data_IF_954733644689
#
_entry.id   IF_954733644689
#
_cell.length_a   1.000
_cell.length_b   1.000
_cell.length_c   1.000
_cell.angle_alpha   90.00
_cell.angle_beta   90.00
_cell.angle_gamma   90.00
#
_symmetry.space_group_name_H-M   'P 1'
#
loop_
_entity.id
_entity.type
_entity.pdbx_description
1 polymer ?
#
# COMPACT_ATOMS: atom_id res chain seq x y z
N UNK A 1 2.37 19.77 -5.79
CA UNK A 1 1.26 19.07 -6.81
C UNK A 1 1.11 20.64 -7.63
N UNK A 2 1.30 20.46 -8.93
CA UNK A 2 0.44 21.71 -9.36
C UNK A 2 -0.94 22.38 -8.85
N UNK A 3 -1.10 23.49 -8.92
CA UNK A 3 -2.33 24.52 -8.54
C UNK A 3 -3.26 24.08 -9.38
N UNK A 4 -3.16 23.63 -10.59
CA UNK A 4 -4.36 23.40 -12.08
C UNK A 4 -4.25 21.57 -11.20
N UNK A 5 -3.65 20.76 -11.03
CA UNK A 5 -3.95 19.83 -10.91
C UNK A 5 -4.64 19.18 -9.78
N UNK A 6 -4.13 20.18 -8.63
CA UNK A 6 -5.26 20.64 -7.20
C UNK A 6 -7.14 20.61 -7.34
N UNK A 7 -7.03 21.71 -8.58
CA UNK A 7 -7.99 21.92 -8.82
C UNK A 7 -8.96 21.22 -9.83
N UNK A 8 -8.21 20.65 -10.76
CA UNK A 8 -8.54 19.59 -11.17
C UNK A 8 -9.44 18.34 -10.78
N UNK A 9 -8.45 17.54 -9.31
CA UNK A 9 -8.83 16.59 -8.31
C UNK A 9 -10.00 16.77 -7.86
N UNK A 10 -10.22 18.08 -7.24
CA UNK A 10 -11.33 18.64 -6.54
C UNK A 10 -12.46 18.23 -7.17
N UNK A 11 -12.51 18.79 -8.70
CA UNK A 11 -13.59 19.23 -9.28
C UNK A 11 -14.33 17.58 -9.62
N UNK A 12 -13.37 16.53 -8.94
CA UNK A 12 -14.22 15.05 -9.38
C UNK A 12 -14.46 14.23 -7.97
N UNK A 13 -14.41 15.16 -6.96
CA UNK A 13 -15.23 14.95 -5.65
C UNK A 13 -16.45 14.09 -5.55
N UNK A 14 -16.55 13.10 -4.96
CA UNK A 14 -18.17 12.59 -5.19
C UNK A 14 -18.73 12.30 -3.69
N UNK A 15 -19.96 12.49 -3.31
CA UNK A 15 -20.77 12.38 -1.69
C UNK A 15 -20.20 10.38 -2.06
N UNK A 16 -20.48 10.28 -0.46
CA UNK A 16 -19.76 8.38 0.06
C UNK A 16 -20.93 8.41 -0.76
N UNK A 17 -21.05 6.47 -1.25
CA UNK A 17 -22.29 6.05 -1.73
C UNK A 17 -23.26 5.30 -0.50
N UNK A 18 -21.72 4.67 0.40
CA UNK A 18 -22.29 4.85 2.06
C UNK A 18 -21.17 5.14 3.12
N UNK A 19 -21.78 6.58 3.77
CA UNK A 19 -20.89 7.51 4.61
C UNK A 19 -20.97 6.41 6.36
N UNK A 20 -21.53 4.79 6.40
CA UNK A 20 -21.76 4.60 7.51
C UNK A 20 -20.65 3.11 7.61
N UNK A 21 -20.45 2.99 6.43
CA UNK A 21 -18.99 1.85 6.45
C UNK A 21 -18.11 2.62 7.08
N UNK A 22 -17.37 1.57 8.18
CA UNK A 22 -16.31 2.31 8.99
C UNK A 22 -15.14 1.78 7.68
N UNK A 23 -13.99 2.46 7.58
CA UNK A 23 -12.57 2.38 6.30
C UNK A 23 -11.60 2.95 7.82
N UNK A 24 -10.48 1.65 7.59
CA UNK A 24 -9.28 1.46 8.37
C UNK A 24 -8.54 1.84 6.67
N UNK A 25 -7.69 3.15 6.31
CA UNK A 25 -6.95 3.09 5.10
C UNK A 25 -5.37 2.76 5.46
N UNK A 26 -5.24 1.38 5.31
CA UNK A 26 -3.92 0.52 5.22
C UNK A 26 -2.58 1.17 4.73
N UNK A 27 -2.73 2.04 3.60
CA UNK A 27 -1.52 2.67 2.58
C UNK A 27 -2.10 3.99 2.50
N UNK A 28 -1.12 4.93 2.88
CA UNK A 28 -0.89 5.94 2.71
C UNK A 28 0.41 6.57 2.87
N UNK A 29 1.18 7.88 2.16
CA UNK A 29 2.21 7.84 2.20
C UNK A 29 2.41 9.74 2.78
N UNK A 30 2.97 9.82 3.35
CA UNK A 30 3.57 11.56 3.99
C UNK A 30 4.57 12.06 3.28
N UNK A 31 4.31 13.22 2.52
CA UNK A 31 5.43 13.82 2.38
C UNK A 31 5.80 15.43 2.25
N UNK A 32 7.13 15.92 1.89
CA UNK A 32 7.16 17.29 2.03
C UNK A 32 8.70 17.58 1.20
N UNK A 33 8.40 17.34 -0.21
CA UNK A 33 9.32 17.22 -1.53
C UNK A 33 9.05 18.01 -2.75
N UNK A 34 9.83 18.52 -3.22
CA UNK A 34 10.35 18.94 -4.69
C UNK A 34 8.64 19.77 -5.20
N UNK A 35 8.38 20.67 -4.12
CA UNK A 35 7.19 21.55 -4.13
C UNK A 35 5.70 21.18 -4.26
N UNK A 36 5.93 19.61 -3.54
CA UNK A 36 4.85 18.51 -3.36
C UNK A 36 4.63 18.73 -1.92
N UNK A 37 3.98 18.82 -1.15
CA UNK A 37 2.95 18.90 0.30
C UNK A 37 2.18 17.65 0.20
N UNK A 38 2.27 17.03 1.62
CA UNK A 38 1.14 16.00 2.15
C UNK A 38 1.43 15.34 3.02
N UNK A 39 1.03 15.75 4.39
CA UNK A 39 1.46 15.87 5.22
C UNK A 39 -0.61 15.32 6.08
N UNK A 40 -0.32 15.80 7.49
CA UNK A 40 -1.43 15.42 8.48
C UNK A 40 -2.82 15.99 7.64
N UNK A 41 -2.55 17.58 7.49
CA UNK A 41 -3.73 18.31 7.11
C UNK A 41 -3.92 18.16 6.20
N UNK A 42 -3.24 17.81 4.64
CA UNK A 42 -3.76 17.11 3.40
C UNK A 42 -4.83 16.00 3.63
N UNK A 43 -4.17 14.85 4.99
CA UNK A 43 -4.46 13.69 4.62
C UNK A 43 -6.08 13.59 5.25
N UNK A 44 -6.03 14.88 6.44
CA UNK A 44 -7.33 15.00 7.05
C UNK A 44 -8.36 15.73 5.87
N UNK A 45 -7.65 16.49 4.95
CA UNK A 45 -8.54 17.01 4.17
C UNK A 45 -9.67 16.26 3.16
N UNK A 46 -8.70 14.89 3.13
CA UNK A 46 -8.65 13.88 1.92
C UNK A 46 -10.11 12.73 2.60
N UNK A 47 -9.68 12.42 3.68
CA UNK A 47 -10.51 11.68 5.05
C UNK A 47 -11.53 11.91 5.61
N UNK A 48 -11.58 13.05 5.55
CA UNK A 48 -12.85 13.64 5.90
C UNK A 48 -13.92 14.46 4.91
N UNK A 49 -13.91 13.77 3.99
CA UNK A 49 -14.64 14.22 2.80
C UNK A 49 -16.26 13.44 3.01
N UNK A 50 -16.71 12.59 3.70
CA UNK A 50 -17.81 11.83 4.36
C UNK A 50 -17.75 10.54 4.50
N UNK A 51 -16.81 9.85 4.14
CA UNK A 51 -16.42 8.72 4.16
C UNK A 51 -15.93 8.18 5.97
N UNK A 52 -16.55 7.04 6.30
CA UNK A 52 -15.97 6.76 7.82
C UNK A 52 -14.47 6.15 7.98
N UNK A 53 -13.60 7.29 7.70
CA UNK A 53 -12.41 6.47 7.77
C UNK A 53 -12.19 7.04 8.95
N UNK A 54 -11.68 5.94 10.04
CA UNK A 54 -11.35 5.93 11.49
C UNK A 54 -9.93 6.26 11.41
N UNK A 55 -9.19 5.09 10.80
CA UNK A 55 -7.47 5.35 11.00
C UNK A 55 -6.86 5.12 9.99
N UNK A 56 -5.55 4.89 9.94
CA UNK A 56 -4.85 5.52 8.61
C UNK A 56 -3.54 4.38 8.84
N UNK A 57 -2.60 3.88 7.83
CA UNK A 57 -1.60 3.27 8.06
C UNK A 57 -0.86 4.01 7.06
N UNK A 58 0.37 4.54 7.66
CA UNK A 58 1.30 5.29 6.93
C UNK A 58 2.61 4.16 6.35
N UNK A 59 3.15 3.95 5.27
CA UNK A 59 3.91 3.10 4.65
C UNK A 59 4.97 4.15 3.71
N UNK A 60 6.52 3.58 4.27
CA UNK A 60 7.58 4.47 4.17
C UNK A 60 7.81 5.13 2.35
N UNK A 61 8.08 6.12 2.14
CA UNK A 61 8.63 6.45 0.95
C UNK A 61 9.13 7.80 0.56
N UNK A 62 10.91 7.00 1.27
CA UNK A 62 11.41 8.24 1.37
C UNK A 62 11.51 9.76 2.22
N UNK A 63 10.63 10.22 2.93
CA UNK A 63 10.38 11.14 3.29
C UNK A 63 11.12 11.33 4.93
N UNK A 64 11.88 12.76 4.93
CA UNK A 64 12.56 12.88 6.28
C UNK A 64 13.60 12.06 6.44
N UNK A 65 14.22 11.17 5.71
CA UNK A 65 15.46 10.90 5.95
C UNK A 65 16.82 11.62 6.52
N UNK A 66 16.90 10.91 8.00
CA UNK A 66 18.26 11.47 8.44
C UNK A 66 19.76 11.89 7.76
N UNK A 67 20.17 12.87 7.57
CA UNK A 67 20.89 13.48 6.36
C UNK A 67 22.58 13.05 7.20
N UNK A 68 22.84 13.00 8.40
CA UNK A 68 23.76 12.86 9.13
C UNK A 68 24.12 11.67 9.95
N UNK A 69 23.58 10.46 9.29
CA UNK A 69 23.41 9.27 9.68
C UNK A 69 23.50 8.28 8.90
N UNK A 70 24.51 7.20 9.95
CA UNK A 70 25.10 5.50 8.64
C UNK A 70 23.65 5.85 7.67
N UNK A 71 23.84 4.84 6.84
CA UNK A 71 22.49 5.10 5.65
C UNK A 71 21.86 3.80 5.96
N UNK A 72 21.92 2.72 7.00
CA UNK A 72 21.20 1.86 7.12
C UNK A 72 20.35 2.53 8.34
N UNK A 73 20.99 3.59 8.96
CA UNK A 73 19.82 4.44 9.81
C UNK A 73 18.92 5.67 9.91
N UNK A 74 19.29 5.71 8.39
CA UNK A 74 18.82 7.30 8.02
C UNK A 74 16.94 7.41 8.28
N UNK A 75 16.40 5.95 7.93
CA UNK A 75 14.72 5.97 7.75
C UNK A 75 14.03 6.37 9.00
N UNK A 76 15.32 6.31 10.19
CA UNK A 76 14.59 6.10 11.27
C UNK A 76 13.94 7.80 11.24
N UNK A 77 14.56 8.86 10.89
CA UNK A 77 13.86 10.02 10.52
C UNK A 77 12.65 10.52 10.00
N UNK A 78 12.15 9.06 9.06
CA UNK A 78 10.66 9.28 8.71
C UNK A 78 9.50 8.46 10.02
N UNK A 79 10.42 7.77 10.61
CA UNK A 79 9.42 7.16 11.88
C UNK A 79 9.46 8.29 12.63
N UNK A 80 10.27 8.89 12.98
CA UNK A 80 10.25 10.64 13.54
C UNK A 80 9.39 11.25 12.96
N UNK A 81 8.97 12.18 12.18
CA UNK A 81 8.40 12.90 11.12
C UNK A 81 6.87 12.41 10.76
N UNK A 82 6.74 11.07 10.95
CA UNK A 82 5.16 10.23 11.38
C UNK A 82 4.73 9.92 12.41
N UNK A 83 5.52 10.08 13.39
CA UNK A 83 5.21 10.13 14.99
C UNK A 83 4.41 11.85 15.26
N UNK A 84 5.26 12.36 14.87
CA UNK A 84 4.93 14.07 15.02
C UNK A 84 3.62 14.34 14.06
N UNK A 85 3.30 13.28 12.92
CA UNK A 85 2.25 14.13 12.02
C UNK A 85 0.98 12.95 13.05
N UNK A 86 1.16 12.14 13.59
CA UNK A 86 0.49 11.42 13.80
C UNK A 86 -0.37 11.96 15.35
N UNK A 87 0.03 12.77 15.83
CA UNK A 87 -0.32 13.70 17.23
C UNK A 87 -0.90 14.49 16.17
N UNK A 88 -0.02 15.44 15.31
CA UNK A 88 -1.35 16.24 15.00
C UNK A 88 -2.70 15.71 14.15
N UNK A 89 -2.56 14.65 13.27
CA UNK A 89 -3.78 13.92 12.96
C UNK A 89 -5.03 13.26 14.00
N UNK A 90 -4.51 13.84 15.40
CA UNK A 90 -5.51 13.56 16.44
C UNK A 90 -6.36 15.14 16.87
N UNK A 91 -5.60 15.81 16.36
CA UNK A 91 -6.18 17.33 16.32
C UNK A 91 -7.50 17.64 15.35
N UNK A 92 -7.22 16.80 14.49
CA UNK A 92 -7.46 17.31 13.08
C UNK A 92 -8.84 16.33 12.75
N UNK A 93 -10.15 16.72 11.78
CA UNK A 93 -11.14 15.68 11.19
C UNK A 93 -10.77 14.38 10.59
N UNK A 94 -11.60 13.31 10.80
CA UNK A 94 -10.86 12.55 9.31
C UNK A 94 -10.49 11.47 9.90
N UNK A 95 -9.58 10.41 9.37
CA UNK A 95 -8.94 9.36 9.77
C UNK A 95 -7.41 9.48 11.10
N UNK A 96 -7.15 9.00 11.54
CA UNK A 96 -6.14 9.34 12.48
C UNK A 96 -4.97 8.59 11.99
N UNK A 97 -3.69 8.64 12.34
CA UNK A 97 -2.39 7.98 11.99
C UNK A 97 -1.82 7.18 12.96
N UNK A 98 -2.13 5.81 12.95
CA UNK A 98 -2.40 4.67 13.96
C UNK A 98 -1.33 3.63 13.71
N UNK A 99 -0.68 3.75 12.34
CA UNK A 99 0.16 2.47 12.23
C UNK A 99 1.65 3.08 11.09
N UNK A 100 2.72 2.31 11.51
CA UNK A 100 3.55 2.77 10.55
C UNK A 100 4.20 2.19 10.20
N UNK A 101 4.01 1.51 8.65
CA UNK A 101 5.16 0.54 8.01
C UNK A 101 6.51 1.05 7.26
N UNK A 102 7.35 1.20 8.42
CA UNK A 102 8.69 1.94 8.37
C UNK A 102 9.82 0.95 7.03
N UNK A 103 10.67 1.37 6.31
CA UNK A 103 11.85 1.23 5.62
C UNK A 103 12.85 0.14 6.67
N UNK A 104 13.34 -0.60 6.48
CA UNK A 104 14.49 -1.24 7.07
C UNK A 104 15.13 -1.91 5.90
N UNK A 105 16.70 -2.10 5.83
CA UNK A 105 17.16 -3.03 4.63
C UNK A 105 17.13 -4.26 5.39
N UNK A 106 16.41 -5.23 4.59
CA UNK A 106 16.11 -6.54 5.24
C UNK A 106 17.23 -7.52 5.01
N UNK A 107 18.58 -7.39 4.48
CA UNK A 107 19.43 -7.67 3.58
C UNK A 107 20.96 -7.56 4.62
N UNK A 108 20.57 -7.09 5.39
CA UNK A 108 21.56 -6.61 6.80
C UNK A 108 21.64 -7.80 7.81
N UNK A 109 21.23 -8.64 7.77
CA UNK A 109 20.61 -9.79 8.54
C UNK A 109 20.81 -9.75 10.10
N UNK A 110 21.23 -9.52 11.52
CA UNK A 110 21.46 -9.99 12.60
C UNK A 110 21.25 -8.21 12.89
N UNK A 111 21.43 -7.20 11.86
CA UNK A 111 21.58 -6.09 12.29
C UNK A 111 20.31 -5.45 12.15
N UNK A 112 19.23 -5.90 11.72
CA UNK A 112 17.95 -5.86 11.04
C UNK A 112 17.36 -5.55 12.57
N UNK A 113 17.44 -6.57 13.93
CA UNK A 113 17.05 -6.53 14.75
C UNK A 113 17.64 -5.12 16.17
N UNK A 114 18.80 -4.43 15.98
CA UNK A 114 19.24 -3.44 16.36
C UNK A 114 18.33 -2.68 15.70
N UNK A 115 17.72 -2.30 14.61
CA UNK A 115 17.26 -0.88 13.34
C UNK A 115 15.31 -1.02 13.97
N UNK A 116 15.26 -2.35 14.28
CA UNK A 116 13.87 -2.79 14.69
C UNK A 116 13.40 -2.25 16.19
N UNK A 117 14.63 -2.26 17.52
CA UNK A 117 14.65 -1.23 18.50
C UNK A 117 14.50 -0.03 18.64
N UNK A 118 15.07 0.36 17.26
CA UNK A 118 15.45 1.97 16.65
C UNK A 118 14.12 2.65 16.52
N UNK A 119 13.62 2.15 15.64
CA UNK A 119 12.46 2.39 15.60
C UNK A 119 11.17 2.22 16.39
N UNK A 120 10.72 1.18 17.15
CA UNK A 120 10.12 1.16 17.52
C UNK A 120 10.23 1.65 18.91
N UNK A 121 11.81 2.02 19.86
CA UNK A 121 12.03 3.34 20.80
C UNK A 121 11.53 4.31 20.52
N UNK A 122 10.86 4.96 19.15
CA UNK A 122 10.59 6.35 18.73
C UNK A 122 9.14 6.47 18.62
N UNK A 123 8.98 5.35 18.10
CA UNK A 123 7.09 5.11 17.77
C UNK A 123 6.23 4.31 18.81
N UNK A 124 6.84 3.58 19.65
CA UNK A 124 6.28 2.55 20.35
C UNK A 124 5.08 1.75 19.79
N UNK A 125 4.10 1.77 20.11
CA UNK A 125 2.94 0.56 19.32
C UNK A 125 2.76 0.75 18.20
N UNK A 126 3.43 2.09 17.17
CA UNK A 126 2.19 2.34 15.77
C UNK A 126 3.46 1.94 14.84
N UNK A 127 4.80 1.06 15.03
CA UNK A 127 5.63 0.53 14.18
C UNK A 127 4.79 -0.87 14.18
N UNK A 128 4.16 -1.30 12.84
CA UNK A 128 3.48 -2.49 12.59
C UNK A 128 4.20 -3.49 11.74
N UNK A 129 4.68 -3.08 11.02
CA UNK A 129 5.21 -3.67 9.66
C UNK A 129 6.47 -2.68 9.28
N UNK A 130 7.24 -3.77 8.09
CA UNK A 130 8.60 -3.27 7.20
C UNK A 130 8.04 -3.21 5.87
N UNK A 131 8.10 -2.21 5.01
CA UNK A 131 8.69 -2.45 3.78
C UNK A 131 9.59 -1.83 3.16
N UNK A 132 10.73 -3.34 2.79
CA UNK A 132 11.96 -3.07 1.54
C UNK A 132 11.17 -3.35 0.39
N UNK A 133 11.00 -2.67 -0.71
CA UNK A 133 10.49 -2.48 -2.21
C UNK A 133 11.36 -3.47 -2.55
N UNK A 134 10.97 -4.81 -3.08
CA UNK A 134 12.02 -5.60 -4.09
C UNK A 134 11.53 -5.20 -6.07
N UNK A 135 10.64 -4.71 -5.99
CA UNK A 135 10.35 -4.56 -7.56
C UNK A 135 11.59 -4.05 -8.25
N UNK A 136 11.85 -5.00 -8.94
CA UNK A 136 12.76 -4.85 -9.76
C UNK A 136 12.72 -5.51 -11.27
N UNK A 137 13.27 -5.20 -12.47
CA UNK A 137 13.14 -5.67 -13.75
C UNK A 137 14.29 -5.30 -14.61
N UNK A 138 15.23 -6.53 -15.06
CA UNK A 138 15.84 -5.80 -16.65
C UNK A 138 15.21 -5.23 -17.26
N UNK A 139 13.96 -4.91 -17.81
CA UNK A 139 13.98 -3.99 -18.97
C UNK A 139 13.63 -2.43 -18.86
N UNK A 140 14.78 -1.58 -18.93
CA UNK A 140 15.08 -0.46 -18.24
C UNK A 140 13.76 0.96 -19.08
N UNK A 141 12.59 0.17 -19.42
CA UNK A 141 11.33 0.96 -19.77
C UNK A 141 10.62 0.73 -17.84
N UNK A 142 11.13 -0.26 -17.55
CA UNK A 142 10.62 -0.54 -16.29
C UNK A 142 11.38 0.36 -15.43
N UNK A 143 10.71 0.95 -13.91
CA UNK A 143 11.55 1.29 -12.90
C UNK A 143 12.11 0.23 -12.07
N UNK A 144 13.02 0.31 -11.50
CA UNK A 144 13.45 -0.41 -10.32
C UNK A 144 12.79 0.39 -8.81
N UNK A 145 12.37 0.25 -8.03
CA UNK A 145 12.17 1.00 -7.04
C UNK A 145 13.13 1.91 -6.20
N UNK A 146 12.72 2.26 -5.44
CA UNK A 146 13.75 2.99 -4.44
C UNK A 146 14.83 2.84 -3.97
N UNK A 147 14.47 1.31 -3.31
CA UNK A 147 15.53 0.72 -2.32
C UNK A 147 16.76 0.29 -3.41
N UNK A 148 16.45 0.15 -4.70
CA UNK A 148 17.28 -0.37 -5.51
C UNK A 148 17.92 -1.76 -5.29
N UNK A 149 16.70 -2.84 -5.29
CA UNK A 149 17.01 -4.33 -5.33
C UNK A 149 17.95 -4.58 -6.39
N UNK A 150 18.84 -6.02 -5.86
CA UNK A 150 19.10 -6.41 -6.36
C UNK A 150 18.33 -7.93 -7.00
N UNK A 151 18.63 -8.14 -8.50
CA UNK A 151 17.31 -9.32 -9.30
C UNK A 151 17.57 -10.52 -8.05
N UNK A 152 16.31 -11.28 -7.73
CA UNK A 152 16.41 -12.09 -6.81
C UNK A 152 16.86 -11.85 -5.51
N UNK A 153 16.82 -10.37 -4.78
CA UNK A 153 16.84 -10.04 -3.31
C UNK A 153 15.84 -11.27 -2.47
N UNK A 154 14.64 -11.53 -2.58
CA UNK A 154 13.76 -11.88 -1.80
C UNK A 154 14.45 -13.73 -1.95
N UNK A 155 14.89 -13.85 -2.59
CA UNK A 155 16.00 -15.42 -2.28
C UNK A 155 16.99 -15.79 -1.79
N UNK A 156 17.74 -14.43 -1.19
CA UNK A 156 18.68 -14.92 -0.66
C UNK A 156 18.62 -15.05 0.90
N UNK A 157 19.72 -14.98 1.65
CA UNK A 157 19.15 -16.10 3.17
C UNK A 157 18.86 -14.75 4.13
N UNK A 158 19.93 -14.19 3.58
CA UNK A 158 20.02 -12.78 4.67
C UNK A 158 18.83 -11.88 4.72
N UNK A 159 17.87 -11.79 3.34
CA UNK A 159 16.85 -11.12 3.20
C UNK A 159 15.29 -12.05 3.75
N UNK A 160 15.76 -13.52 3.99
CA UNK A 160 14.70 -14.10 4.16
C UNK A 160 14.99 -14.18 5.80
N UNK A 161 15.91 -14.11 6.47
CA UNK A 161 16.41 -13.98 7.91
C UNK A 161 15.82 -12.70 8.36
N UNK A 162 15.94 -11.64 7.82
CA UNK A 162 15.27 -10.17 8.00
C UNK A 162 13.71 -10.01 7.91
N UNK A 163 13.34 -10.52 6.89
CA UNK A 163 11.98 -11.09 7.11
C UNK A 163 11.22 -11.66 8.49
N UNK A 164 12.00 -13.11 8.64
CA UNK A 164 12.22 -13.72 9.80
C UNK A 164 11.90 -13.13 11.15
N UNK A 165 12.74 -11.85 11.01
CA UNK A 165 12.78 -11.08 12.13
C UNK A 165 11.36 -10.50 12.75
N UNK A 166 10.58 -10.19 11.71
CA UNK A 166 9.64 -9.49 11.45
C UNK A 166 8.02 -10.20 12.22
N UNK A 167 8.54 -11.45 11.94
CA UNK A 167 7.29 -12.56 12.36
C UNK A 167 7.98 -12.60 13.99
N UNK A 168 9.05 -12.96 14.08
CA UNK A 168 9.71 -13.10 15.52
C UNK A 168 8.91 -11.57 16.44
N UNK A 169 8.73 -10.54 16.14
CA UNK A 169 8.11 -9.21 16.92
C UNK A 169 6.65 -8.96 16.23
N UNK A 170 5.66 -10.00 16.39
CA UNK A 170 4.24 -9.68 15.67
C UNK A 170 4.47 -8.30 14.70
N UNK A 171 5.14 -8.02 13.48
CA UNK A 171 5.22 -6.95 12.49
C UNK A 171 5.27 -7.78 11.03
N UNK A 172 4.40 -7.15 10.50
CA UNK A 172 4.48 -8.08 8.64
C UNK A 172 5.46 -7.27 8.22
N UNK A 173 5.69 -8.01 6.83
CA UNK A 173 6.40 -7.71 5.76
C UNK A 173 5.24 -7.65 4.79
N UNK A 174 5.52 -5.81 4.26
CA UNK A 174 4.79 -5.21 3.24
C UNK A 174 5.48 -5.53 2.29
N UNK A 175 4.79 -6.27 0.77
CA UNK A 175 5.30 -6.66 -0.41
C UNK A 175 5.36 -6.18 -1.47
N UNK A 176 6.19 -4.71 -2.00
CA UNK A 176 6.21 -3.81 -3.20
C UNK A 176 7.32 -4.57 -4.22
N UNK A 177 6.40 -5.49 -5.57
CA UNK A 177 7.15 -5.97 -6.24
C UNK A 177 6.04 -5.97 -7.38
N UNK A 178 6.81 -6.63 -8.41
CA UNK A 178 6.13 -6.33 -9.74
C UNK A 178 5.18 -7.79 -9.84
N UNK A 179 4.50 -7.65 -10.63
CA UNK A 179 3.76 -9.42 -10.96
C UNK A 179 4.67 -10.67 -11.06
N UNK A 180 5.60 -10.25 -11.88
CA UNK A 180 7.01 -11.35 -12.74
C UNK A 180 7.53 -11.60 -11.45
N UNK A 181 7.25 -11.63 -10.49
CA UNK A 181 7.95 -11.41 -9.33
C UNK A 181 7.46 -12.05 -8.30
N UNK A 182 6.26 -12.35 -8.50
CA UNK A 182 5.47 -12.89 -7.15
C UNK A 182 5.77 -14.30 -6.95
N UNK A 183 6.34 -14.80 -7.86
CA UNK A 183 6.79 -16.55 -7.33
C UNK A 183 8.24 -16.12 -6.80
N UNK A 184 8.56 -15.45 -6.58
CA UNK A 184 9.91 -15.11 -5.65
C UNK A 184 9.29 -15.18 -4.04
N UNK A 185 8.66 -14.00 -4.06
CA UNK A 185 7.40 -13.95 -2.91
C UNK A 185 6.81 -14.96 -2.22
N UNK A 186 5.78 -16.33 -3.27
CA UNK A 186 5.68 -17.46 -2.74
C UNK A 186 6.60 -18.09 -2.43
N UNK A 187 7.90 -18.24 -3.25
CA UNK A 187 9.13 -18.94 -1.96
C UNK A 187 9.63 -18.45 -0.89
N UNK A 188 9.51 -17.23 -0.43
CA UNK A 188 9.59 -16.76 0.47
C UNK A 188 8.88 -17.04 1.87
N UNK A 189 7.08 -16.49 1.25
CA UNK A 189 5.93 -16.76 2.39
C UNK A 189 6.19 -18.22 2.74
N UNK A 190 6.75 -19.36 2.15
CA UNK A 190 6.66 -20.77 2.41
C UNK A 190 7.73 -20.78 3.71
N UNK A 191 9.00 -20.01 3.40
CA UNK A 191 10.10 -20.14 4.44
C UNK A 191 10.32 -19.31 5.75
N UNK A 192 8.42 -18.19 5.80
CA UNK A 192 8.73 -17.86 6.76
C UNK A 192 7.18 -17.45 7.60
N UNK A 193 7.12 -18.69 7.79
CA UNK A 193 5.25 -18.89 7.93
C UNK A 193 4.48 -18.21 9.53
N UNK A 194 5.32 -17.67 9.64
CA UNK A 194 5.10 -16.63 11.35
C UNK A 194 5.04 -14.88 10.76
N UNK A 195 5.63 -15.08 10.00
CA UNK A 195 5.57 -13.50 9.42
C UNK A 195 3.94 -12.77 8.22
N UNK A 196 3.40 -12.53 8.81
CA UNK A 196 2.16 -11.75 8.07
C UNK A 196 3.01 -10.94 6.83
N UNK A 197 2.95 -11.63 5.49
CA UNK A 197 2.88 -10.98 4.38
C UNK A 197 1.90 -10.30 3.19
N UNK A 198 2.20 -9.09 3.35
CA UNK A 198 0.99 -8.32 2.73
C UNK A 198 1.55 -7.66 1.33
N UNK A 199 0.48 -8.28 0.36
CA UNK A 199 0.90 -8.32 -1.13
C UNK A 199 0.22 -6.45 -1.33
N UNK A 200 1.32 -5.54 -1.44
CA UNK A 200 0.74 -4.29 -1.82
C UNK A 200 0.02 -4.12 -3.54
N UNK A 201 -1.04 -3.69 -4.06
CA UNK A 201 -1.38 -3.37 -5.10
C UNK A 201 -1.36 -4.40 -5.85
N UNK A 202 -2.01 -4.89 -5.48
CA UNK A 202 -2.80 -6.45 -6.33
C UNK A 202 -1.44 -7.27 -7.25
N UNK A 203 -0.32 -7.21 -6.33
CA UNK A 203 0.73 -7.56 -6.87
C UNK A 203 1.25 -6.94 -8.23
N UNK A 204 0.79 -5.44 -8.67
CA UNK A 204 1.51 -4.99 -9.63
C UNK A 204 1.04 -5.59 -10.71
N UNK A 205 0.10 -5.64 -11.71
CA UNK A 205 -0.05 -6.28 -12.73
C UNK A 205 0.16 -4.97 -14.03
N UNK A 206 1.23 -5.35 -14.36
CA UNK A 206 1.93 -3.99 -14.87
C UNK A 206 1.55 -4.02 -16.60
N UNK A 207 0.81 -2.37 -17.28
CA UNK A 207 0.94 -2.29 -18.70
C UNK A 207 1.96 -1.42 -18.62
N UNK A 208 3.32 -1.76 -18.48
CA UNK A 208 4.12 -1.12 -18.72
C UNK A 208 5.48 -1.98 -19.82
N UNK A 209 6.43 -0.83 -20.51
CA UNK A 209 7.65 -1.30 -20.84
C UNK A 209 7.15 -2.55 -21.87
N UNK A 210 7.96 -3.71 -21.91
CA UNK A 210 7.69 -5.10 -22.71
C UNK A 210 6.65 -5.77 -22.37
N UNK A 211 5.51 -5.52 -21.35
CA UNK A 211 4.27 -5.59 -21.01
C UNK A 211 3.19 -5.07 -21.44
N UNK A 212 3.60 -3.32 -22.12
CA UNK A 212 2.47 -2.99 -22.59
C UNK A 212 1.88 -3.70 -23.51
N UNK A 213 2.47 -4.28 -24.75
CA UNK A 213 1.63 -5.31 -25.24
C UNK A 213 1.41 -6.64 -25.24
N UNK A 214 1.44 -7.15 -24.63
CA UNK A 214 1.82 -8.75 -23.45
C UNK A 214 0.31 -8.73 -22.91
N UNK A 215 -0.66 -7.71 -22.59
CA UNK A 215 -1.34 -7.77 -21.51
C UNK A 215 -2.30 -9.15 -21.20
N UNK A 216 -2.63 -10.45 -22.21
CA UNK A 216 -2.95 -11.44 -21.97
C UNK A 216 -2.08 -12.37 -21.23
N UNK A 217 -0.50 -12.63 -21.75
CA UNK A 217 0.37 -12.93 -21.14
C UNK A 217 0.28 -12.65 -19.82
N UNK A 218 0.68 -11.59 -19.57
CA UNK A 218 1.00 -10.36 -18.03
C UNK A 218 -0.05 -11.08 -17.19
N UNK A 219 -1.42 -11.17 -17.30
CA UNK A 219 -2.28 -11.24 -16.94
C UNK A 219 -2.45 -13.25 -16.48
N UNK A 220 -2.07 -14.08 -17.38
CA UNK A 220 -1.56 -15.47 -17.20
C UNK A 220 -0.95 -15.61 -16.30
N UNK A 221 0.07 -15.18 -16.26
CA UNK A 221 1.27 -15.43 -14.68
C UNK A 221 0.52 -14.89 -13.63
N UNK A 222 0.22 -13.39 -13.79
CA UNK A 222 -0.14 -13.02 -12.36
C UNK A 222 -1.65 -13.60 -11.61
N UNK A 223 -2.48 -14.00 -12.51
CA UNK A 223 -3.19 -15.15 -11.80
C UNK A 223 -2.76 -16.15 -11.06
N UNK A 224 -2.14 -16.70 -12.01
CA UNK A 224 -1.37 -18.06 -11.64
C UNK A 224 -0.30 -18.16 -10.61
N UNK A 225 0.55 -17.22 -10.31
CA UNK A 225 1.34 -16.51 -9.26
C UNK A 225 0.45 -16.32 -7.89
N UNK A 226 -0.88 -15.44 -8.15
CA UNK A 226 -1.45 -14.65 -6.83
C UNK A 226 -2.21 -16.06 -6.25
N UNK A 227 -2.99 -17.47 -7.27
CA UNK A 227 -3.39 -18.64 -6.70
C UNK A 227 -2.46 -19.31 -5.61
N UNK A 228 -1.41 -19.36 -6.37
CA UNK A 228 -0.04 -20.11 -5.22
C UNK A 228 -0.46 -19.33 -4.03
N UNK A 229 -0.53 -17.97 -3.87
CA UNK A 229 0.23 -17.13 -2.85
C UNK A 229 -1.25 -17.10 -2.07
N UNK A 230 -2.44 -17.39 -2.31
CA UNK A 230 -3.53 -17.19 -1.30
C UNK A 230 -3.40 -19.28 -0.93
N UNK A 231 -2.43 -19.81 -1.56
CA UNK A 231 -2.62 -21.00 -0.54
C UNK A 231 -1.46 -20.96 0.37
N UNK A 232 -1.37 -19.89 1.00
CA UNK A 232 -0.11 -19.52 1.88
C UNK A 232 -0.58 -18.65 2.67
N UNK A 233 -0.88 -19.46 3.80
CA UNK A 233 -2.00 -18.69 5.21
C UNK A 233 -1.50 -17.47 5.61
N UNK A 234 -0.19 -17.18 5.88
CA UNK A 234 0.00 -15.97 6.07
C UNK A 234 0.53 -14.95 4.94
N UNK A 235 -0.15 -15.34 4.12
CA UNK A 235 -0.18 -14.31 2.88
C UNK A 235 -1.79 -13.30 2.72
N UNK A 236 -1.38 -11.51 2.38
CA UNK A 236 -2.78 -11.02 2.58
C UNK A 236 -2.84 -10.28 1.10
N UNK A 237 -3.80 -9.84 0.99
CA UNK A 237 -3.80 -8.95 0.03
C UNK A 237 -4.32 -7.57 -0.27
N UNK A 238 -3.57 -6.11 0.05
CA UNK A 238 -3.94 -5.11 -0.60
C UNK A 238 -4.71 -4.69 -1.79
N UNK A 239 -5.99 -4.35 -1.83
CA UNK A 239 -6.38 -4.21 -2.99
C UNK A 239 -6.48 -2.10 -3.24
N UNK A 240 -5.58 -1.84 -4.29
CA UNK A 240 -5.58 -0.65 -4.60
C UNK A 240 -4.42 -0.20 -4.93
N UNK A 241 -4.07 1.30 -5.31
CA UNK A 241 -2.92 1.56 -6.04
C UNK A 241 -3.87 1.90 -7.47
N UNK A 242 -4.93 1.82 -7.88
CA UNK A 242 -6.12 1.75 -9.14
C UNK A 242 -5.64 2.69 -9.44
N UNK A 243 -4.74 3.99 -9.10
CA UNK A 243 -4.48 5.01 -9.92
C UNK A 243 -3.05 5.22 -10.53
N UNK A 244 -2.11 4.39 -9.89
CA UNK A 244 -0.97 4.63 -10.38
C UNK A 244 -0.96 4.48 -11.90
N UNK A 245 -1.06 5.42 -12.51
CA UNK A 245 -1.05 5.34 -14.09
C UNK A 245 0.02 5.08 -15.01
N UNK A 246 1.84 5.49 -14.31
CA UNK A 246 2.59 5.29 -14.62
C UNK A 246 2.96 3.24 -14.88
N UNK A 247 2.22 3.15 -13.84
CA UNK A 247 1.70 1.24 -14.05
C UNK A 247 1.31 0.42 -14.82
N UNK A 248 -0.26 1.59 -14.14
CA UNK A 248 -1.25 0.24 -15.07
C UNK A 248 -2.31 1.22 -16.37
N UNK A 249 -1.70 2.08 -17.21
CA UNK A 249 -1.85 2.76 -17.97
C UNK A 249 -3.32 3.00 -18.23
N UNK A 250 -4.08 3.54 -17.88
CA UNK A 250 -5.39 4.20 -17.54
C UNK A 250 -5.93 5.59 -18.47
N UNK A 251 -4.46 6.35 -19.09
CA UNK A 251 -4.67 7.51 -19.29
C UNK A 251 -6.04 8.47 -18.55
N UNK A 252 -6.20 8.41 -17.65
CA UNK A 252 -6.71 9.48 -16.75
C UNK A 252 -5.91 10.62 -16.62
N UNK A 253 -5.05 10.51 -16.51
CA UNK A 253 -4.31 12.18 -16.15
C UNK A 253 -4.20 13.19 -17.25
N UNK A 254 -4.86 12.75 -18.65
CA UNK A 254 -4.84 13.30 -19.87
C UNK A 254 -6.22 13.83 -20.09
N UNK A 255 -7.32 13.37 -19.18
CA UNK A 255 -8.59 13.67 -18.99
C UNK A 255 -8.69 15.35 -18.78
N UNK A 256 -10.13 15.97 -19.69
CA UNK A 256 -10.24 17.24 -18.86
C UNK A 256 -10.91 17.05 -17.54
N UNK A 257 -11.26 16.22 -16.86
CA UNK A 257 -12.04 15.92 -15.85
C UNK A 257 -11.69 14.56 -14.84
N UNK A 258 -11.77 14.42 -13.68
CA UNK A 258 -10.99 12.91 -13.32
C UNK A 258 -12.13 12.02 -13.59
N UNK A 259 -11.55 10.70 -13.87
CA UNK A 259 -13.00 9.67 -13.86
C UNK A 259 -14.11 9.64 -12.70
N UNK A 260 -14.97 9.52 -12.84
CA UNK A 260 -16.33 9.00 -12.25
C UNK A 260 -15.53 7.40 -11.47
N UNK A 261 -16.63 7.02 -10.45
CA UNK A 261 -16.10 5.97 -9.57
C UNK A 261 -16.94 4.57 -10.16
N UNK A 262 -17.75 5.34 -10.96
CA UNK A 262 -18.93 4.16 -12.14
C UNK A 262 -17.46 3.91 -13.39
N UNK A 263 -17.46 4.89 -14.01
CA UNK A 263 -15.84 4.70 -14.95
C UNK A 263 -14.76 3.52 -14.20
N UNK A 264 -14.13 4.37 -13.03
CA UNK A 264 -13.40 3.31 -12.55
C UNK A 264 -13.81 1.60 -12.30
N UNK A 265 -14.90 1.80 -11.79
CA UNK A 265 -15.38 0.27 -11.39
C UNK A 265 -15.80 -0.78 -12.59
N UNK A 266 -15.95 0.34 -13.81
CA UNK A 266 -16.18 -0.45 -15.42
C UNK A 266 -14.66 -0.64 -16.23
N UNK A 267 -13.58 -0.58 -15.39
CA UNK A 267 -11.90 -1.01 -15.31
C UNK A 267 -11.92 -1.53 -14.73
N UNK A 268 -12.33 -2.11 -13.39
CA UNK A 268 -11.08 -2.27 -12.44
C UNK A 268 -12.06 -3.82 -11.83
N UNK A 269 -13.43 -3.53 -11.68
CA UNK A 269 -14.31 -4.70 -11.34
C UNK A 269 -14.09 -6.11 -11.13
N UNK A 270 -13.82 -6.59 -12.66
CA UNK A 270 -13.45 -7.95 -12.85
C UNK A 270 -12.10 -8.37 -11.99
N UNK A 271 -10.81 -7.35 -12.20
CA UNK A 271 -9.67 -7.79 -11.30
C UNK A 271 -9.69 -7.63 -9.72
N UNK A 272 -10.64 -6.81 -9.32
CA UNK A 272 -10.99 -6.37 -7.55
C UNK A 272 -11.30 -8.21 -7.04
N UNK A 273 -12.66 -8.19 -7.96
CA UNK A 273 -13.52 -9.53 -7.70
C UNK A 273 -12.80 -10.60 -7.90
N UNK A 274 -12.01 -11.10 -8.88
CA UNK A 274 -10.89 -12.23 -9.59
C UNK A 274 -10.18 -11.91 -7.57
N UNK A 275 -9.40 -10.76 -7.29
CA UNK A 275 -8.52 -10.93 -6.12
C UNK A 275 -9.17 -11.36 -4.65
N UNK A 276 -10.49 -11.01 -4.60
CA UNK A 276 -11.19 -11.46 -3.49
C UNK A 276 -11.54 -12.38 -3.85
N UNK A 277 -12.41 -13.04 -4.74
CA UNK A 277 -12.45 -14.36 -5.05
C UNK A 277 -11.18 -15.60 -4.58
N UNK A 278 -9.97 -15.30 -5.11
CA UNK A 278 -8.73 -15.99 -4.95
C UNK A 278 -8.32 -16.16 -2.84
N UNK A 279 -8.61 -14.89 -2.42
CA UNK A 279 -7.53 -14.89 -1.62
C UNK A 279 -9.01 -15.26 -0.45
N UNK A 280 -9.95 -15.02 -0.45
CA UNK A 280 -11.36 -14.85 0.62
C UNK A 280 -11.15 -13.23 0.97
N UNK A 281 -11.84 -12.67 1.49
CA UNK A 281 -12.58 -11.07 2.50
C UNK A 281 -11.60 -11.50 2.93
N UNK A 282 -11.61 -12.44 4.19
CA UNK A 282 -10.81 -11.94 5.51
C UNK A 282 -9.17 -11.71 5.13
N UNK A 283 -9.15 -12.27 3.91
CA UNK A 283 -7.76 -12.10 3.61
C UNK A 283 -6.80 -11.04 2.68
N UNK A 284 -8.26 -9.88 2.60
CA UNK A 284 -7.81 -8.97 1.53
C UNK A 284 -8.51 -7.47 2.20
N UNK A 285 -8.07 -6.63 2.21
CA UNK A 285 -7.98 -5.13 2.42
C UNK A 285 -8.11 -4.17 1.36
N UNK A 286 -9.19 -2.70 1.57
CA UNK A 286 -8.98 -2.09 0.46
C UNK A 286 -7.99 -1.05 0.99
N UNK A 287 -7.28 -0.09 -0.04
CA UNK A 287 -6.45 0.83 0.37
C UNK A 287 -6.41 2.24 -0.52
N UNK A 288 -5.89 3.17 -0.34
CA UNK A 288 -5.98 5.16 -1.25
C UNK A 288 -4.73 4.65 -1.56
N UNK A 289 -3.46 4.48 -1.60
CA UNK A 289 -2.36 4.49 -1.76
C UNK A 289 -2.36 6.11 -1.96
N UNK A 290 -3.05 6.97 -0.99
CA UNK A 290 -2.64 8.39 -1.34
C UNK A 290 -1.74 8.66 -0.53
N UNK A 291 -0.99 9.58 -0.96
CA UNK A 291 -1.39 10.77 -2.55
C UNK A 291 -0.84 10.36 -3.73
N UNK A 292 -0.16 8.96 -3.84
CA UNK A 292 -0.03 8.32 -5.11
C UNK A 292 -0.67 8.45 -6.61
N UNK A 293 -2.21 8.15 -5.59
CA UNK A 293 -3.43 7.66 -6.56
C UNK A 293 -3.91 9.17 -6.99
N UNK A 294 -3.74 10.33 -6.14
CA UNK A 294 -4.31 11.80 -6.07
C UNK A 294 -3.65 12.03 -7.50
N UNK A 295 -2.67 11.52 -7.94
CA UNK A 295 -2.69 12.25 -9.54
C UNK A 295 -3.53 11.98 -10.70
N UNK A 296 -4.67 10.83 -10.39
CA UNK A 296 -5.49 10.08 -11.42
C UNK A 296 -6.66 10.40 -10.54
N UNK A 297 -6.73 9.90 -9.04
CA UNK A 297 -8.19 9.64 -8.74
C UNK A 297 -8.52 10.53 -7.03
N UNK A 298 -9.71 11.19 -7.20
CA UNK A 298 -9.91 12.06 -5.96
C UNK A 298 -10.31 10.43 -4.28
N UNK A 299 -9.84 10.82 -3.31
CA UNK A 299 -9.83 9.76 -2.46
C UNK A 299 -11.71 9.41 -2.29
N UNK A 300 -12.35 10.26 -2.68
CA UNK A 300 -13.55 9.69 -2.34
C UNK A 300 -14.20 8.89 -3.55
N UNK A 301 -13.46 8.85 -5.07
CA UNK A 301 -13.73 8.47 -6.06
C UNK A 301 -13.25 6.70 -5.81
N UNK A 302 -12.03 6.60 -4.71
CA UNK A 302 -11.66 5.65 -4.65
C UNK A 302 -12.43 4.20 -3.70
N UNK A 303 -12.72 5.02 -2.72
CA UNK A 303 -13.68 4.87 -2.14
C UNK A 303 -15.28 3.56 -2.40
N UNK A 304 -15.94 4.69 -3.27
CA UNK A 304 -16.73 5.14 -3.73
C UNK A 304 -16.77 3.68 -4.99
N UNK A 305 -15.93 3.86 -5.09
CA UNK A 305 -15.59 2.66 -6.46
C UNK A 305 -15.51 1.13 -5.43
N UNK A 306 -14.67 1.33 -4.49
CA UNK A 306 -14.89 -0.36 -3.62
C UNK A 306 -16.46 -0.57 -3.34
N UNK A 307 -17.18 0.53 -2.56
CA UNK A 307 -18.25 0.37 -2.21
C UNK A 307 -19.04 0.17 -3.50
N UNK A 308 -19.13 0.39 -4.63
CA UNK A 308 -20.22 0.03 -5.60
C UNK A 308 -19.95 -1.48 -5.49
N UNK A 309 -18.65 -2.05 -6.07
CA UNK A 309 -18.10 -3.28 -6.32
C UNK A 309 -18.36 -4.39 -5.61
N UNK A 310 -18.71 -3.76 -3.95
CA UNK A 310 -18.93 -4.80 -2.66
C UNK A 310 -20.41 -4.56 -2.55
N UNK A 311 -21.55 -3.82 -3.39
CA UNK A 311 -22.60 -3.56 -3.02
C UNK A 311 -23.35 -5.00 -3.16
N UNK A 312 -22.93 -6.40 -3.46
CA UNK A 312 -23.92 -7.64 -3.52
C UNK A 312 -23.35 -8.05 -2.21
N UNK A 313 -22.49 -7.64 -1.52
CA UNK A 313 -21.87 -8.67 -0.27
C UNK A 313 -22.34 -8.68 0.92
N UNK A 314 -22.17 -9.21 1.58
CA UNK A 314 -22.78 -8.89 2.85
C UNK A 314 -21.86 -7.90 3.48
N UNK A 315 -22.86 -7.68 5.00
CA UNK A 315 -22.09 -7.00 6.01
C UNK A 315 -21.22 -7.15 6.35
N UNK A 316 -20.81 -8.42 6.87
CA UNK A 316 -19.31 -9.51 7.37
C UNK A 316 -18.23 -8.69 6.33
N UNK A 317 -18.35 -9.82 5.05
CA UNK A 317 -17.34 -9.55 3.90
C UNK A 317 -17.08 -8.12 3.51
N UNK A 318 -18.05 -7.16 3.75
CA UNK A 318 -17.87 -5.57 3.80
C UNK A 318 -16.49 -5.21 4.41
N UNK A 319 -16.97 -5.81 5.87
CA UNK A 319 -16.58 -5.07 6.91
C UNK A 319 -15.10 -5.76 7.06
N UNK A 320 -15.11 -7.26 6.64
CA UNK A 320 -13.72 -7.71 6.58
C UNK A 320 -12.77 -6.80 4.90
N UNK A 321 -13.21 -6.80 4.52
CA UNK A 321 -12.61 -5.49 3.38
C UNK A 321 -12.33 -4.18 3.37
N UNK A 322 -12.97 -3.56 4.38
CA UNK A 322 -12.88 -2.06 4.80
C UNK A 322 -12.55 -1.93 5.65
N UNK A 323 -12.10 -2.96 6.78
CA UNK A 323 -11.51 -2.06 7.79
C UNK A 323 -11.29 -4.14 8.82
N UNK A 324 -11.96 -4.54 8.93
CA UNK A 324 -11.16 -6.13 10.13
C UNK A 324 -10.09 -6.72 9.83
N UNK A 325 -9.77 -7.02 8.22
CA UNK A 325 -8.26 -7.54 7.75
C UNK A 325 -7.23 -6.72 8.24
N UNK A 326 -7.63 -5.15 8.01
CA UNK A 326 -6.57 -4.23 8.59
C UNK A 326 -6.13 -3.90 9.64
N UNK A 327 -7.38 -4.13 10.67
CA UNK A 327 -7.36 -3.95 12.21
C UNK A 327 -6.27 -5.69 12.78
N UNK A 328 -7.01 -6.81 12.25
CA UNK A 328 -6.17 -7.89 12.60
C UNK A 328 -5.07 -7.66 12.25
N UNK A 329 -4.23 -7.48 10.97
CA UNK A 329 -2.65 -7.48 10.11
C UNK A 329 -2.03 -6.34 11.26
N UNK A 330 -2.41 -5.58 11.34
CA UNK A 330 -1.70 -4.19 11.57
C UNK A 330 -1.81 -3.69 13.41
N UNK A 331 -3.13 -4.15 14.21
CA UNK A 331 -3.17 -3.66 15.20
C UNK A 331 -3.44 -2.34 15.37
N UNK A 332 -4.89 -2.09 14.51
CA UNK A 332 -4.67 -0.71 14.48
C UNK A 332 -6.70 -0.29 14.56
N UNK A 333 -6.82 0.55 15.00
CA UNK A 333 -8.14 1.14 14.74
C UNK A 333 -9.05 0.43 16.31
N UNK A 334 -8.00 -0.04 17.46
CA UNK A 334 -9.14 -0.40 18.63
C UNK A 334 -9.66 0.44 19.58
#
# INVERSE_FOLDING_TARGET
MDVDRLEWINNGQEAPVDSTQRIIDPHHHLWERGGSRYRAEELSQDTARGHAVSDTVFVECLANYRKEEKEERRSIGETEFVVEESVRSKELKGGNISGIIAFIDLSLGEKVNVLLDAHQEISGNMLKGIRHATAWSSDPKIPVSHSKPAEGLMGEKAFIDGVRYLGNRNLSFDAWMYFDQLHELHNLAKKVPNTPIVINHMGAPLKLGRWQKKQTEMHGIWKSELRKLAEVENVYLKIGGIGMENYFGTNWVSRAFPPSSDEVVTVWNERILWCIETFGTERCMFESNYPVDRQTLPYSVIWNTFQKITQPFTASEKNDLFWVTAQSVYGVGS
#
